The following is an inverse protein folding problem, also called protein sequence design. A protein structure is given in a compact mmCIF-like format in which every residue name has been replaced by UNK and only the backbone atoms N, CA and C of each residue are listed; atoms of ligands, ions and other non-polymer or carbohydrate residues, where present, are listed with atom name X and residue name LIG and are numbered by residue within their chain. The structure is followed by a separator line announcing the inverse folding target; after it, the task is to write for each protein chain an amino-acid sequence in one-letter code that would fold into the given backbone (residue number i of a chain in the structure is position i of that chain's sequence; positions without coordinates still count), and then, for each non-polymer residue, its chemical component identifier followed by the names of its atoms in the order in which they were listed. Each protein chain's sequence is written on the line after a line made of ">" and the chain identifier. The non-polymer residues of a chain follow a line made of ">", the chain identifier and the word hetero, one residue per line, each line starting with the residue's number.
data_IF_503973828314
#
_entry.id   IF_503973828314
#
_cell.length_a   1.000
_cell.length_b   1.000
_cell.length_c   1.000
_cell.angle_alpha   90.00
_cell.angle_beta   90.00
_cell.angle_gamma   90.00
#
_symmetry.space_group_name_H-M   'P 1'
#
loop_
_entity.id
_entity.type
_entity.pdbx_description
1 polymer ?
#
# COMPACT_ATOMS: atom_id res chain seq x y z
N UNK A 1 -27.48 1.94 -11.03
CA UNK A 1 -27.44 0.75 -11.16
C UNK A 1 -28.84 -0.18 -11.08
N UNK A 2 -29.00 -0.74 -11.91
CA UNK A 2 -30.40 -1.57 -11.80
C UNK A 2 -30.24 -2.79 -11.28
N UNK A 3 -30.44 -2.59 -10.08
CA UNK A 3 -30.62 -4.54 -9.09
C UNK A 3 -31.69 -4.64 -8.89
N UNK A 4 -31.88 -6.06 -9.10
CA UNK A 4 -32.89 -7.06 -8.62
C UNK A 4 -32.96 -7.95 -7.97
N UNK A 5 -33.39 -8.51 -6.95
CA UNK A 5 -33.99 -9.47 -6.02
C UNK A 5 -33.21 -10.46 -7.07
N UNK A 6 -32.57 -11.60 -6.03
CA UNK A 6 -32.01 -12.72 -6.87
C UNK A 6 -30.51 -12.48 -7.46
N UNK A 7 -30.04 -11.01 -7.49
CA UNK A 7 -28.67 -10.66 -7.96
C UNK A 7 -27.80 -11.13 -7.16
N UNK A 8 -26.84 -11.24 -7.63
CA UNK A 8 -25.45 -11.32 -7.05
C UNK A 8 -24.67 -10.26 -7.01
N UNK A 9 -24.15 -9.18 -6.25
CA UNK A 9 -23.56 -8.06 -6.36
C UNK A 9 -22.44 -7.95 -5.35
N UNK A 10 -21.13 -7.00 -5.08
CA UNK A 10 -21.17 -6.91 -3.79
C UNK A 10 -20.85 -5.92 -3.37
N UNK A 11 -21.14 -6.08 -2.03
CA UNK A 11 -21.51 -4.76 -1.05
C UNK A 11 -20.93 -4.31 -0.17
N UNK A 12 -20.97 -3.54 0.44
CA UNK A 12 -19.82 -3.00 1.70
C UNK A 12 -20.72 -3.33 3.02
N UNK A 13 -20.26 -4.34 3.60
CA UNK A 13 -20.97 -5.25 4.63
C UNK A 13 -20.26 -5.20 6.40
N UNK A 14 -21.12 -5.17 7.41
CA UNK A 14 -20.32 -5.49 8.29
C UNK A 14 -20.38 -7.25 8.60
N UNK A 15 -19.22 -6.66 9.38
CA UNK A 15 -17.89 -8.46 9.63
C UNK A 15 -18.32 -9.14 10.69
N UNK A 16 -17.88 -10.14 11.06
CA UNK A 16 -18.49 -10.68 12.25
C UNK A 16 -17.93 -10.11 13.70
N UNK A 17 -16.72 -9.49 13.30
CA UNK A 17 -15.98 -9.23 14.87
C UNK A 17 -16.94 -7.31 14.91
N UNK A 18 -17.99 -7.05 14.52
CA UNK A 18 -18.64 -5.42 14.23
C UNK A 18 -17.39 -4.51 13.68
N UNK A 19 -16.18 -4.55 14.19
CA UNK A 19 -15.52 -3.28 14.03
C UNK A 19 -14.81 -2.82 12.69
N UNK A 20 -15.32 -3.50 11.77
CA UNK A 20 -15.24 -3.20 10.44
C UNK A 20 -15.97 -3.98 9.26
N UNK A 21 -15.60 -3.21 7.73
CA UNK A 21 -16.34 -3.24 7.38
C UNK A 21 -15.49 -3.98 6.02
N UNK A 22 -16.60 -4.54 4.79
CA UNK A 22 -15.93 -5.31 3.85
C UNK A 22 -16.61 -5.72 2.44
N UNK A 23 -16.13 -5.42 1.72
CA UNK A 23 -16.95 -5.82 0.44
C UNK A 23 -17.14 -7.07 0.12
N UNK A 24 -17.75 -7.90 -0.20
CA UNK A 24 -18.50 -9.22 -0.31
C UNK A 24 -19.51 -9.27 -1.43
N UNK A 25 -19.31 -10.57 -1.64
CA UNK A 25 -19.98 -11.32 -2.34
C UNK A 25 -22.22 -11.49 -1.94
N UNK A 26 -22.80 -10.88 -2.27
CA UNK A 26 -24.17 -11.02 -1.62
C UNK A 26 -24.80 -11.20 -2.35
N UNK A 27 -25.98 -11.88 -2.09
CA UNK A 27 -27.39 -11.93 -3.07
C UNK A 27 -28.42 -10.97 -2.75
N UNK A 28 -28.80 -10.41 -3.40
CA UNK A 28 -30.24 -9.53 -3.09
C UNK A 28 -31.15 -10.22 -2.89
N UNK A 29 -32.00 -10.11 -1.92
CA UNK A 29 -33.05 -11.30 -1.05
C UNK A 29 -34.32 -10.15 -0.88
N UNK A 30 -34.43 -8.86 -0.78
CA UNK A 30 -35.34 -7.71 -0.81
C UNK A 30 -34.79 -6.52 -1.03
N UNK A 31 -35.42 -5.61 -2.28
CA UNK A 31 -35.47 -4.25 -2.63
C UNK A 31 -36.43 -3.08 -1.81
N UNK A 32 -36.16 -2.39 -1.17
CA UNK A 32 -37.33 -1.52 -0.14
C UNK A 32 -36.54 -0.16 -0.46
N UNK A 33 -37.24 0.55 -1.34
CA UNK A 33 -36.76 2.18 -1.16
C UNK A 33 -35.56 2.27 -1.90
N UNK A 34 -34.82 3.19 -1.33
CA UNK A 34 -32.88 3.08 -1.90
C UNK A 34 -32.09 1.88 -0.58
N UNK A 35 -32.98 0.95 -0.19
CA UNK A 35 -32.18 -0.31 0.73
C UNK A 35 -32.55 -1.58 0.12
N UNK A 36 -31.49 -2.26 -0.12
CA UNK A 36 -31.36 -4.39 -0.11
C UNK A 36 -31.01 -4.68 0.90
N UNK A 37 -31.83 -6.03 1.23
CA UNK A 37 -31.88 -6.81 2.09
C UNK A 37 -30.86 -7.97 1.17
N UNK A 38 -29.58 -8.16 1.95
CA UNK A 38 -28.32 -8.39 1.50
C UNK A 38 -28.46 -10.21 2.16
N UNK A 39 -27.94 -10.88 1.54
CA UNK A 39 -27.29 -12.55 2.38
C UNK A 39 -25.88 -12.54 2.19
N UNK A 40 -24.91 -13.19 2.30
CA UNK A 40 -23.71 -13.29 2.08
C UNK A 40 -23.41 -14.74 1.43
N UNK A 41 -23.11 -14.83 0.57
CA UNK A 41 -22.66 -16.06 -0.62
C UNK A 41 -21.40 -16.86 -0.06
N UNK A 42 -20.69 -16.38 0.74
CA UNK A 42 -19.08 -17.18 0.91
C UNK A 42 -19.37 -17.04 2.16
N UNK A 43 -18.89 -17.82 3.48
CA UNK A 43 -18.80 -17.74 4.27
C UNK A 43 -19.53 -17.85 5.37
N UNK A 44 -20.03 -17.54 6.59
CA UNK A 44 -21.07 -17.61 7.77
C UNK A 44 -22.50 -16.98 7.05
N UNK A 45 -23.92 -17.59 6.93
CA UNK A 45 -24.28 -16.57 6.64
C UNK A 45 -25.18 -15.68 7.53
N UNK A 46 -24.36 -14.60 6.71
CA UNK A 46 -25.09 -13.13 7.23
C UNK A 46 -25.68 -12.29 6.44
N UNK A 47 -26.86 -11.80 7.39
CA UNK A 47 -27.81 -10.53 6.59
C UNK A 47 -27.77 -9.72 7.01
N UNK A 48 -27.48 -8.62 6.14
CA UNK A 48 -27.12 -7.44 6.20
C UNK A 48 -28.31 -6.28 5.41
N UNK A 49 -28.66 -5.27 5.73
CA UNK A 49 -29.55 -4.05 5.27
C UNK A 49 -28.42 -2.83 5.32
N UNK A 50 -28.44 -2.97 4.00
CA UNK A 50 -27.43 -2.09 3.06
C UNK A 50 -27.96 -0.58 2.32
N UNK A 51 -27.67 0.82 2.23
CA UNK A 51 -28.17 1.46 1.09
C UNK A 51 -27.40 1.01 -0.05
N UNK A 52 -28.24 1.46 -1.12
CA UNK A 52 -27.90 1.23 -2.63
C UNK A 52 -26.07 1.54 -3.01
N UNK A 53 -25.69 3.10 -2.28
CA UNK A 53 -24.50 3.75 -2.37
C UNK A 53 -23.72 2.56 -1.80
N UNK A 54 -23.16 2.10 -1.31
CA UNK A 54 -22.71 0.55 -0.92
C UNK A 54 -22.59 -0.34 -1.62
N UNK A 55 -23.49 -0.88 -2.60
CA UNK A 55 -23.42 -1.73 -3.58
C UNK A 55 -22.60 -1.56 -4.99
N UNK A 56 -21.80 -2.48 -5.50
CA UNK A 56 -21.20 -2.15 -6.74
C UNK A 56 -21.57 -3.66 -7.41
N UNK A 57 -21.21 -3.18 -8.50
CA UNK A 57 -21.26 -4.31 -9.73
C UNK A 57 -20.10 -5.60 -9.58
N UNK A 58 -20.50 -6.84 -9.23
CA UNK A 58 -19.39 -7.86 -9.55
C UNK A 58 -18.42 -7.90 -10.47
N UNK A 59 -18.49 -7.21 -11.52
CA UNK A 59 -17.37 -6.99 -12.59
C UNK A 59 -16.09 -6.40 -12.23
N UNK A 60 -16.16 -5.84 -10.43
CA UNK A 60 -14.78 -5.31 -9.92
C UNK A 60 -13.56 -6.19 -10.44
N UNK A 61 -12.86 -6.08 -11.30
CA UNK A 61 -11.96 -6.84 -11.85
C UNK A 61 -10.86 -6.70 -10.26
N UNK A 62 -10.73 -7.64 -9.64
CA UNK A 62 -9.44 -7.61 -8.90
C UNK A 62 -8.95 -8.97 -9.07
N UNK A 63 -7.53 -8.54 -9.62
CA UNK A 63 -6.71 -9.50 -9.82
C UNK A 63 -5.97 -9.90 -8.69
N UNK A 64 -5.77 -11.18 -8.48
CA UNK A 64 -5.21 -12.10 -7.66
C UNK A 64 -3.99 -11.48 -7.56
N UNK A 65 -3.40 -11.44 -6.73
CA UNK A 65 -1.64 -10.84 -6.47
C UNK A 65 -1.12 -11.94 -6.97
N UNK A 66 -0.31 -12.43 -7.62
CA UNK A 66 0.55 -13.58 -7.88
C UNK A 66 1.72 -13.14 -6.84
N UNK A 67 2.75 -14.00 -5.82
CA UNK A 67 4.09 -13.67 -5.16
C UNK A 67 5.25 -13.12 -6.45
N UNK A 68 5.28 -13.95 -7.10
CA UNK A 68 5.94 -12.93 -8.76
C UNK A 68 5.78 -12.12 -8.98
N UNK A 69 4.43 -11.20 -8.85
CA UNK A 69 4.44 -9.79 -9.82
C UNK A 69 5.05 -9.08 -8.32
N UNK A 70 5.14 -9.32 -6.65
CA UNK A 70 6.07 -8.94 -6.19
C UNK A 70 7.56 -8.63 -6.06
N UNK A 71 8.36 -7.82 -6.25
CA UNK A 71 9.59 -7.83 -6.29
C UNK A 71 10.72 -7.31 -5.52
N UNK A 72 11.32 -7.55 -4.94
CA UNK A 72 12.22 -7.23 -3.90
C UNK A 72 13.60 -6.74 -4.40
N UNK A 73 14.29 -6.00 -3.87
CA UNK A 73 15.91 -5.58 -3.68
C UNK A 73 16.32 -5.12 -2.69
N UNK A 74 17.90 -4.92 -2.75
CA UNK A 74 18.57 -4.60 -1.41
C UNK A 74 19.28 -3.88 -2.05
N UNK A 75 19.71 -2.17 -1.27
CA UNK A 75 20.82 -1.03 -1.77
C UNK A 75 21.22 -1.51 -0.46
N UNK A 76 23.01 -1.69 -0.67
CA UNK A 76 23.47 -1.31 0.99
C UNK A 76 23.95 -0.07 1.20
N UNK A 77 23.67 0.30 2.08
CA UNK A 77 24.17 1.81 2.29
C UNK A 77 25.07 1.95 3.07
N UNK A 78 26.07 2.50 2.46
CA UNK A 78 27.41 3.25 3.14
C UNK A 78 27.56 3.26 4.97
N UNK A 79 28.10 2.85 5.42
CA UNK A 79 28.63 2.52 6.66
C UNK A 79 28.65 4.30 7.56
N UNK A 80 29.01 5.27 6.68
CA UNK A 80 28.98 6.73 7.11
C UNK A 80 27.59 7.30 6.93
N UNK A 81 26.70 6.71 6.60
CA UNK A 81 25.09 7.10 6.43
C UNK A 81 24.09 5.97 7.38
N UNK A 82 24.34 5.22 7.28
CA UNK A 82 23.84 4.45 8.24
C UNK A 82 23.12 5.08 9.25
N UNK A 83 23.13 5.73 10.15
CA UNK A 83 22.49 6.86 11.23
C UNK A 83 21.42 7.47 10.49
N UNK A 84 22.14 8.06 9.44
CA UNK A 84 21.17 8.80 8.70
C UNK A 84 20.02 8.54 8.01
N UNK A 85 20.26 7.33 7.47
CA UNK A 85 18.95 6.55 6.79
C UNK A 85 17.92 5.57 7.95
N UNK A 86 18.27 5.99 9.64
CA UNK A 86 17.18 5.55 10.14
C UNK A 86 15.94 6.11 10.25
N UNK A 87 16.01 7.51 9.86
CA UNK A 87 15.12 8.40 9.65
C UNK A 87 14.76 8.53 8.20
N UNK A 88 13.05 7.84 8.10
CA UNK A 88 11.93 7.67 7.06
C UNK A 88 12.30 8.37 6.21
N UNK A 89 12.31 10.03 6.73
CA UNK A 89 12.68 11.33 5.85
C UNK A 89 13.66 10.99 4.98
N UNK A 90 14.51 11.03 5.69
CA UNK A 90 16.21 11.13 4.98
C UNK A 90 16.04 9.64 3.66
N UNK A 91 14.92 9.30 3.26
CA UNK A 91 14.66 8.42 2.08
C UNK A 91 13.56 8.62 1.20
N UNK A 92 12.87 9.56 1.41
CA UNK A 92 11.26 9.98 1.23
C UNK A 92 11.79 10.50 -0.53
N UNK A 93 12.72 11.49 -0.31
CA UNK A 93 13.02 11.57 -1.59
C UNK A 93 14.03 10.73 -2.61
N UNK A 94 14.21 10.16 -2.15
CA UNK A 94 14.85 8.50 -3.16
C UNK A 94 13.17 8.00 -3.84
N UNK A 95 12.70 7.73 -2.85
CA UNK A 95 11.07 7.11 -2.97
C UNK A 95 10.50 7.78 -4.24
N UNK A 96 10.24 9.32 -3.93
CA UNK A 96 9.89 9.90 -4.59
C UNK A 96 10.41 10.09 -6.30
N UNK A 97 11.72 10.15 -6.30
CA UNK A 97 12.54 10.06 -7.74
C UNK A 97 12.66 8.63 -8.56
N UNK A 98 12.78 7.80 -7.98
CA UNK A 98 12.25 6.71 -8.52
C UNK A 98 11.32 5.72 -8.97
N UNK A 99 10.38 6.12 -8.32
CA UNK A 99 8.31 6.14 -8.37
C UNK A 99 8.08 4.84 -8.63
N UNK A 100 6.78 4.29 -8.22
CA UNK A 100 6.24 3.31 -7.75
C UNK A 100 7.34 2.29 -7.10
N UNK A 101 7.72 2.46 -6.15
CA UNK A 101 8.89 1.92 -4.91
C UNK A 101 8.16 2.13 -3.44
N UNK A 102 8.20 1.57 -2.25
CA UNK A 102 8.35 1.27 -1.22
C UNK A 102 9.51 0.81 -0.87
N UNK A 103 10.19 1.49 0.28
CA UNK A 103 11.42 1.80 0.91
C UNK A 103 11.54 1.57 2.27
N UNK A 104 11.79 0.79 3.21
CA UNK A 104 12.39 0.63 4.18
C UNK A 104 13.58 0.34 4.96
N UNK A 105 13.89 0.89 5.66
CA UNK A 105 15.69 0.85 6.06
C UNK A 105 15.42 -0.47 7.27
N UNK A 106 16.11 -1.45 6.72
CA UNK A 106 17.04 -2.53 7.84
C UNK A 106 18.16 -2.26 8.29
N UNK A 107 17.77 -1.61 9.96
CA UNK A 107 18.79 -0.73 10.47
C UNK A 107 20.00 -2.52 10.81
N UNK A 108 19.84 -3.18 10.99
CA UNK A 108 20.47 -4.56 11.44
C UNK A 108 21.24 -5.11 9.98
N UNK A 109 20.80 -4.88 9.16
CA UNK A 109 21.77 -5.25 8.07
C UNK A 109 22.40 -3.73 7.39
N UNK A 110 22.05 -2.97 7.17
CA UNK A 110 22.14 -1.63 6.83
C UNK A 110 21.94 -1.23 5.14
N UNK A 111 20.25 -2.24 5.03
CA UNK A 111 20.09 -1.96 3.59
C UNK A 111 18.95 -1.12 3.48
N UNK A 112 18.85 -0.54 2.27
CA UNK A 112 17.69 0.43 2.20
C UNK A 112 17.08 -1.16 1.56
N UNK A 113 15.57 -1.94 2.01
CA UNK A 113 14.93 -3.01 1.40
C UNK A 113 13.73 -1.84 0.26
N UNK A 114 14.03 -2.58 -1.04
CA UNK A 114 12.91 -1.62 -1.90
C UNK A 114 11.84 -2.99 -2.30
N UNK A 115 10.38 -2.49 -2.04
CA UNK A 115 9.52 -3.78 -2.55
C UNK A 115 8.73 -2.92 -3.60
N UNK A 116 8.18 -3.33 -4.52
CA UNK A 116 7.71 -2.88 -6.37
C UNK A 116 7.00 -4.15 -7.20
N UNK A 117 5.95 -3.78 -7.70
CA UNK A 117 5.65 -4.42 -8.57
C UNK A 117 5.87 -4.08 -10.03
N UNK A 118 6.90 -3.55 -10.49
CA UNK A 118 7.04 -3.01 -11.42
C UNK A 118 9.33 -3.21 -11.46
N UNK A 119 9.89 -4.21 -12.26
CA UNK A 119 11.07 -5.10 -12.45
C UNK A 119 11.89 -3.66 -12.99
N UNK A 120 11.17 -2.43 -13.65
CA UNK A 120 12.11 -1.60 -13.86
C UNK A 120 12.22 -0.56 -12.96
N UNK A 121 11.48 -0.35 -11.46
CA UNK A 121 11.73 0.33 -10.55
C UNK A 121 12.57 0.05 -9.85
N UNK A 122 13.14 -1.26 -10.33
CA UNK A 122 14.63 -1.91 -9.54
C UNK A 122 15.74 -1.52 -9.96
N UNK A 123 15.62 -1.59 -11.43
CA UNK A 123 16.65 -1.06 -12.36
C UNK A 123 17.14 0.67 -11.88
N UNK A 124 16.17 1.49 -11.89
CA UNK A 124 16.09 2.99 -11.25
C UNK A 124 16.70 3.05 -10.30
N UNK A 125 16.02 2.08 -9.18
CA UNK A 125 16.82 2.42 -8.09
C UNK A 125 18.44 2.04 -7.98
N UNK A 126 18.65 0.96 -8.04
CA UNK A 126 19.70 0.68 -8.46
C UNK A 126 20.78 1.43 -8.82
N UNK A 127 20.00 2.33 -10.47
CA UNK A 127 21.52 3.03 -11.02
C UNK A 127 21.31 4.69 -10.22
N UNK A 128 20.36 5.19 -9.29
CA UNK A 128 20.22 6.18 -8.73
C UNK A 128 20.87 6.29 -7.16
N UNK A 129 20.86 5.16 -6.57
CA UNK A 129 21.30 5.14 -5.39
C UNK A 129 22.95 5.21 -4.95
N UNK A 130 23.76 5.73 -6.23
CA UNK A 130 25.08 6.30 -5.63
C UNK A 130 25.10 7.49 -5.71
N UNK A 131 24.40 8.26 -6.97
CA UNK A 131 24.21 9.23 -6.65
C UNK A 131 23.24 9.88 -5.46
N UNK A 132 22.05 9.21 -4.88
CA UNK A 132 21.52 9.83 -4.13
C UNK A 132 22.59 9.47 -2.21
N UNK A 133 23.46 8.90 -2.36
CA UNK A 133 24.19 8.37 -1.22
C UNK A 133 25.52 9.17 -1.63
N UNK A 134 25.94 9.75 -2.42
CA UNK A 134 26.51 11.44 -2.22
C UNK A 134 26.14 12.68 -2.02
N UNK A 135 24.51 13.05 -2.57
CA UNK A 135 23.85 13.55 -1.98
C UNK A 135 23.82 13.61 -0.57
N UNK A 136 23.66 12.63 -0.52
CA UNK A 136 23.25 12.43 1.14
C UNK A 136 24.17 12.85 2.23
N UNK A 137 25.63 12.48 1.81
CA UNK A 137 26.45 12.60 2.20
C UNK A 137 26.89 13.93 2.46
N UNK A 138 26.51 14.82 1.23
CA UNK A 138 26.48 16.56 0.90
C UNK A 138 25.58 17.38 2.04
N UNK A 139 24.65 16.72 1.93
CA UNK A 139 23.39 17.14 3.22
C UNK A 139 23.68 16.84 4.81
N UNK A 140 24.47 15.87 5.00
CA UNK A 140 24.75 15.41 6.73
C UNK A 140 26.30 16.31 6.76
N UNK A 141 27.03 16.57 6.12
CA UNK A 141 28.17 17.46 5.93
C UNK A 141 27.43 18.74 6.56
N UNK A 142 27.00 19.37 5.62
CA UNK A 142 26.35 20.52 6.11
C UNK A 142 25.19 20.62 7.41
N UNK A 143 24.39 20.13 7.53
CA UNK A 143 23.81 19.87 8.61
C UNK A 143 24.79 20.06 10.10
N UNK A 144 25.69 19.46 9.94
CA UNK A 144 27.06 18.75 11.30
C UNK A 144 27.19 20.83 10.70
N UNK A 145 27.98 21.00 10.14
CA UNK A 145 28.64 22.33 10.14
C UNK A 145 27.15 23.64 11.16
N UNK A 146 25.52 23.51 10.57
CA UNK A 146 24.77 24.29 11.08
C UNK A 146 24.93 24.07 12.22
N UNK A 147 24.77 22.80 13.02
CA UNK A 147 24.52 22.80 14.56
C UNK A 147 26.10 23.04 14.93
N UNK A 148 27.51 22.63 14.75
CA UNK A 148 28.52 23.64 15.40
C UNK A 148 28.93 24.84 15.69
N UNK A 149 27.47 25.77 14.53
CA UNK A 149 27.68 27.16 14.48
C UNK A 149 26.40 27.68 15.61
N UNK A 150 26.20 27.32 16.44
CA UNK A 150 24.73 27.39 16.67
C UNK A 150 25.48 27.30 18.39
N UNK A 151 26.64 26.60 18.88
CA UNK A 151 27.27 26.28 19.98
C UNK A 151 28.44 28.10 20.02
#
# INVERSE_FOLDING_TARGET
>A
MNIKVGDVVEALVKQENEAFHGYQKCTVKDLKAEFAVLESVEGPKVMDIVGFEKIRPLTTISTPLKQSQFKHSKISVPDDLRTYFKKPENYADFVSSVKNIFVEYDEGAGDLLISTFEDQAIKRANILSDMYFKDSRQKMQLLQRQEVSLF
#
